data_IF_328939838311
#
_entry.id   IF_328939838311
#
_cell.length_a   1.000
_cell.length_b   1.000
_cell.length_c   1.000
_cell.angle_alpha   90.00
_cell.angle_beta   90.00
_cell.angle_gamma   90.00
#
_symmetry.space_group_name_H-M   'P 1'
#
loop_
_entity.id
_entity.type
_entity.pdbx_description
1 polymer ?
#
# COMPACT_ATOMS: atom_id res chain seq x y z
N UNK A 1 -11.73 -22.68 -23.08
CA UNK A 1 -12.52 -21.40 -21.75
C UNK A 1 -11.79 -21.09 -20.54
N UNK A 2 -11.30 -19.87 -20.29
CA UNK A 2 -10.81 -19.58 -19.18
C UNK A 2 -11.81 -19.80 -18.14
N UNK A 3 -11.30 -20.53 -16.63
CA UNK A 3 -12.09 -20.02 -15.94
C UNK A 3 -12.07 -18.45 -15.08
N UNK A 4 -13.55 -18.32 -14.40
CA UNK A 4 -13.82 -17.00 -14.00
C UNK A 4 -12.47 -16.64 -12.80
N UNK A 5 -11.92 -15.33 -12.77
CA UNK A 5 -11.16 -15.17 -12.05
C UNK A 5 -12.08 -14.86 -10.85
N UNK A 6 -11.34 -15.06 -9.74
CA UNK A 6 -12.06 -14.71 -8.04
C UNK A 6 -11.80 -13.16 -8.21
N UNK A 7 -13.26 -12.51 -7.92
CA UNK A 7 -12.96 -11.15 -7.34
C UNK A 7 -11.67 -10.30 -6.80
N UNK A 8 -11.33 -9.10 -7.71
CA UNK A 8 -10.10 -8.38 -6.62
C UNK A 8 -10.65 -8.00 -5.55
N UNK A 9 -9.74 -7.39 -4.91
CA UNK A 9 -9.75 -6.81 -3.63
C UNK A 9 -10.33 -6.02 -3.58
N UNK A 10 -10.18 -4.94 -4.81
CA UNK A 10 -11.08 -3.85 -4.80
C UNK A 10 -12.40 -4.31 -5.03
N UNK A 11 -12.90 -4.85 -5.72
CA UNK A 11 -14.29 -5.95 -6.26
C UNK A 11 -15.37 -6.12 -4.65
N UNK A 12 -14.55 -6.86 -3.70
CA UNK A 12 -14.77 -7.73 -2.94
C UNK A 12 -15.00 -6.21 -1.93
N UNK A 13 -14.20 -5.09 -1.79
CA UNK A 13 -14.20 -4.44 -0.60
C UNK A 13 -15.44 -2.99 -1.29
N UNK A 14 -15.42 -2.69 -2.40
CA UNK A 14 -16.15 -1.63 -2.73
C UNK A 14 -17.18 -1.75 -4.07
N UNK A 15 -17.33 -3.15 -4.62
CA UNK A 15 -17.61 -3.44 -6.11
C UNK A 15 -19.14 -3.33 -6.22
N UNK A 16 -19.72 -3.69 -4.87
CA UNK A 16 -20.98 -3.35 -4.94
C UNK A 16 -21.89 -2.21 -4.33
N UNK A 17 -20.75 -1.42 -4.13
CA UNK A 17 -21.61 0.05 -3.79
C UNK A 17 -21.13 0.70 -4.86
N UNK A 18 -19.48 0.75 -4.83
CA UNK A 18 -19.41 2.06 -6.21
C UNK A 18 -18.02 0.62 -6.88
N UNK A 19 -18.91 0.44 -8.07
CA UNK A 19 -18.06 -0.63 -9.30
C UNK A 19 -17.49 0.28 -9.97
N UNK A 20 -18.14 1.35 -10.29
CA UNK A 20 -16.70 2.43 -10.93
C UNK A 20 -15.62 2.64 -10.53
N UNK A 21 -15.47 2.62 -8.95
CA UNK A 21 -14.01 2.34 -8.56
C UNK A 21 -12.94 1.65 -8.26
N UNK A 22 -13.69 0.45 -7.91
CA UNK A 22 -13.41 -0.82 -8.23
C UNK A 22 -12.63 -1.17 -9.92
N UNK A 23 -13.40 -1.18 -10.41
CA UNK A 23 -12.83 -0.92 -12.04
C UNK A 23 -11.85 -0.11 -12.30
N UNK A 24 -11.79 1.10 -11.87
CA UNK A 24 -10.71 1.79 -11.83
C UNK A 24 -9.66 1.68 -11.09
N UNK A 25 -9.74 1.06 -9.76
CA UNK A 25 -8.68 0.40 -9.17
C UNK A 25 -8.00 -0.40 -9.62
N UNK A 26 -8.55 -1.44 -10.37
CA UNK A 26 -8.10 -2.66 -10.79
C UNK A 26 -7.51 -2.25 -12.54
N UNK A 27 -8.14 -1.49 -13.45
CA UNK A 27 -7.84 -1.47 -14.68
C UNK A 27 -6.67 -0.21 -14.86
N UNK A 28 -7.02 1.16 -13.89
CA UNK A 28 -5.91 1.83 -13.79
C UNK A 28 -4.96 2.43 -13.30
N UNK A 29 -5.45 1.97 -12.08
CA UNK A 29 -4.52 2.17 -10.81
C UNK A 29 -3.44 0.56 -10.94
N UNK A 30 -4.07 -0.76 -10.73
CA UNK A 30 -2.96 -1.43 -10.59
C UNK A 30 -2.56 -2.01 -11.90
N UNK A 31 -3.48 -2.33 -13.25
CA UNK A 31 -3.24 -2.24 -14.45
C UNK A 31 -2.32 -1.63 -15.45
N UNK A 32 -2.54 -0.52 -15.03
CA UNK A 32 -1.75 0.67 -15.78
C UNK A 32 -0.51 1.49 -15.07
N UNK A 33 -1.19 2.36 -13.85
CA UNK A 33 -0.51 3.21 -13.38
C UNK A 33 0.99 2.51 -12.31
N UNK A 34 0.89 1.40 -12.06
CA UNK A 34 1.52 0.32 -11.49
C UNK A 34 2.56 -0.47 -12.42
N UNK A 35 2.05 -0.62 -13.62
CA UNK A 35 3.24 -1.41 -14.59
C UNK A 35 3.47 -0.28 -14.93
N UNK A 36 3.79 0.84 -14.76
CA UNK A 36 4.79 1.98 -15.49
C UNK A 36 5.98 1.53 -15.16
N UNK A 37 7.20 1.78 -16.02
CA UNK A 37 8.77 1.29 -15.89
C UNK A 37 9.30 2.67 -15.48
N UNK A 38 8.58 4.17 -15.61
CA UNK A 38 9.57 5.22 -15.07
C UNK A 38 9.66 5.59 -13.69
N UNK A 39 8.84 4.25 -12.64
CA UNK A 39 9.31 4.46 -11.67
C UNK A 39 9.16 2.78 -10.95
N UNK A 40 10.67 2.36 -10.28
CA UNK A 40 10.03 0.84 -10.18
C UNK A 40 9.05 0.56 -9.25
N UNK A 41 8.66 -0.94 -9.18
CA UNK A 41 7.56 -1.01 -8.20
C UNK A 41 8.41 -0.96 -6.62
N UNK A 42 9.45 -1.43 -6.42
CA UNK A 42 10.30 -1.02 -5.07
C UNK A 42 9.77 0.66 -4.76
N UNK A 43 10.35 1.42 -5.46
CA UNK A 43 9.90 3.10 -5.30
C UNK A 43 8.14 3.26 -5.09
N UNK A 44 7.39 2.25 -6.04
CA UNK A 44 6.10 3.23 -6.10
C UNK A 44 5.38 2.71 -4.46
N UNK A 45 6.06 1.72 -4.39
CA UNK A 45 5.79 1.12 -3.02
C UNK A 45 6.43 2.07 -1.82
N UNK A 46 7.06 2.74 -1.58
CA UNK A 46 7.82 3.48 -1.24
C UNK A 46 7.35 4.82 -0.76
N UNK A 47 7.23 5.44 -2.01
CA UNK A 47 5.77 6.11 -2.08
C UNK A 47 4.62 6.49 -1.57
N UNK A 48 4.37 5.27 -1.95
CA UNK A 48 2.62 4.89 -1.71
C UNK A 48 2.71 4.66 0.10
N UNK A 49 3.83 4.20 0.68
CA UNK A 49 3.70 3.55 2.08
C UNK A 49 4.00 5.17 2.48
N UNK A 50 4.79 5.97 2.36
CA UNK A 50 5.04 7.03 2.69
C UNK A 50 3.54 8.57 2.54
N UNK A 51 3.10 8.19 1.65
CA UNK A 51 1.66 8.70 1.76
C UNK A 51 0.85 8.83 2.89
N UNK A 52 0.53 7.20 2.80
CA UNK A 52 -0.24 6.92 3.87
C UNK A 52 -0.27 6.69 5.40
N UNK A 53 1.11 6.67 5.63
CA UNK A 53 1.64 7.35 7.07
C UNK A 53 0.84 8.68 6.93
N UNK A 54 1.65 9.47 6.10
CA UNK A 54 2.03 11.02 5.91
C UNK A 54 0.20 11.47 6.17
N UNK A 55 -0.75 10.25 5.65
CA UNK A 55 -1.82 11.18 5.39
C UNK A 55 -2.94 10.51 6.91
N UNK A 56 -2.47 9.10 7.91
CA UNK A 56 -2.88 8.80 8.23
C UNK A 56 -3.65 7.69 8.03
N UNK A 57 -3.78 7.37 7.11
CA UNK A 57 -4.30 6.23 6.15
C UNK A 57 -4.26 4.87 6.62
N UNK A 58 -4.16 4.60 7.88
CA UNK A 58 -3.95 3.05 8.19
C UNK A 58 -4.33 1.59 7.81
N UNK A 59 -6.15 2.02 7.33
CA UNK A 59 -6.38 1.41 6.86
C UNK A 59 -5.75 0.25 5.86
N UNK A 60 -5.26 0.86 5.13
CA UNK A 60 -4.31 1.07 3.33
C UNK A 60 -2.84 0.44 4.16
N UNK A 61 -2.60 0.59 4.87
CA UNK A 61 -1.04 0.88 5.29
C UNK A 61 -1.12 -0.60 5.18
N UNK A 62 -1.65 -1.68 6.08
CA UNK A 62 -0.96 -3.42 5.94
C UNK A 62 -1.07 -3.56 4.72
N UNK A 63 -1.74 -3.56 3.85
CA UNK A 63 -1.65 -4.08 2.27
C UNK A 63 -0.36 -3.40 1.73
N UNK A 64 -0.36 -2.68 1.69
CA UNK A 64 0.92 -1.46 1.00
C UNK A 64 1.96 -1.48 1.69
N UNK A 65 1.97 -2.12 3.05
CA UNK A 65 3.66 -2.63 3.91
C UNK A 65 3.82 -3.73 3.17
N UNK A 66 2.78 -5.05 3.16
CA UNK A 66 2.90 -6.41 2.78
C UNK A 66 3.54 -6.01 1.42
N UNK A 67 2.96 -5.21 0.42
CA UNK A 67 3.28 -5.35 -1.04
C UNK A 67 4.48 -4.79 -1.37
N UNK A 68 5.22 -3.60 -0.19
CA UNK A 68 6.06 -3.46 -0.50
C UNK A 68 7.49 -3.83 0.23
N UNK A 69 7.16 -5.10 0.84
CA UNK A 69 7.84 -6.31 1.23
C UNK A 69 8.15 -6.95 -0.35
N UNK A 70 7.14 -7.00 -0.91
CA UNK A 70 7.32 -7.88 -1.62
C UNK A 70 7.90 -7.09 -3.14
N UNK A 71 7.57 -6.06 -2.76
CA UNK A 71 8.25 -5.41 -4.12
C UNK A 71 10.13 -5.22 -3.62
N UNK A 72 10.89 -5.51 -2.50
CA UNK A 72 12.00 -5.53 -2.27
C UNK A 72 12.33 -4.73 -1.02
N UNK A 73 11.36 -3.84 -0.20
CA UNK A 73 11.40 -3.11 0.88
C UNK A 73 11.94 -3.83 2.33
N UNK A 74 13.05 -3.77 2.68
CA UNK A 74 13.40 -4.96 3.80
C UNK A 74 12.50 -3.80 4.89
N UNK A 75 12.55 -4.23 6.22
CA UNK A 75 11.74 -3.99 7.41
C UNK A 75 12.53 -3.07 7.90
N UNK A 76 13.75 -2.87 8.11
CA UNK A 76 15.24 -1.92 8.57
C UNK A 76 14.73 -0.52 7.62
N UNK A 77 14.29 -0.63 6.05
CA UNK A 77 14.40 0.57 5.18
C UNK A 77 12.64 1.03 5.62
N UNK A 78 11.96 0.27 5.78
CA UNK A 78 10.22 0.93 6.19
C UNK A 78 10.54 1.06 7.60
N UNK A 79 11.01 0.81 8.99
CA UNK A 79 11.51 1.60 9.89
C UNK A 79 11.86 2.85 9.62
N UNK A 80 13.20 3.06 9.01
CA UNK A 80 13.78 4.18 8.20
C UNK A 80 12.69 5.32 8.01
N UNK A 81 11.77 4.85 6.98
CA UNK A 81 10.81 5.91 6.52
C UNK A 81 9.90 6.00 7.74
N UNK A 82 9.26 5.50 8.49
CA UNK A 82 8.50 5.85 9.49
C UNK A 82 9.18 6.69 10.34
N UNK A 83 10.96 6.33 10.69
CA UNK A 83 10.93 7.52 11.33
C UNK A 83 11.34 8.54 10.92
N UNK A 84 11.87 8.85 9.65
CA UNK A 84 12.12 10.05 8.84
C UNK A 84 10.48 10.65 8.82
N UNK A 85 9.25 9.89 8.73
CA UNK A 85 8.05 11.08 8.51
C UNK A 85 7.77 11.21 9.89
N UNK A 86 8.03 10.47 11.07
CA UNK A 86 7.86 11.22 12.30
C UNK A 86 8.26 12.65 12.31
N UNK A 87 9.19 13.69 11.63
CA UNK A 87 9.49 14.33 11.51
C UNK A 87 8.63 15.42 10.69
N UNK A 88 8.00 15.35 9.80
CA UNK A 88 7.49 15.88 8.51
C UNK A 88 5.78 15.50 8.72
N UNK A 89 5.16 14.21 8.98
CA UNK A 89 3.62 14.01 9.70
C UNK A 89 3.22 13.75 10.68
N UNK A 90 4.16 13.95 11.62
CA UNK A 90 3.83 13.96 13.13
C UNK A 90 4.28 12.91 13.76
N UNK A 91 4.84 13.02 14.47
CA UNK A 91 4.93 11.66 15.86
C UNK A 91 3.62 10.61 16.12
N UNK A 92 2.37 11.41 16.20
CA UNK A 92 1.32 10.10 16.30
C UNK A 92 0.73 9.04 15.12
N UNK A 93 1.44 9.66 13.87
CA UNK A 93 1.05 9.31 12.84
C UNK A 93 2.35 7.89 12.43
N UNK A 94 3.65 8.47 13.20
CA UNK A 94 4.82 7.59 13.09
C UNK A 94 4.40 6.71 14.00
N UNK A 95 3.63 6.59 15.48
CA UNK A 95 3.85 5.73 16.32
C UNK A 95 2.60 4.60 15.87
N UNK A 96 1.27 4.54 15.35
CA UNK A 96 0.59 4.12 14.39
C UNK A 96 1.20 3.39 13.54
N UNK A 97 2.18 4.10 13.14
CA UNK A 97 2.69 3.30 11.49
C UNK A 97 3.41 1.96 11.81
N UNK A 98 4.39 2.31 13.07
CA UNK A 98 5.07 1.23 13.90
C UNK A 98 4.08 -0.41 14.48
N UNK A 99 2.67 -0.05 15.26
CA UNK A 99 2.01 -0.58 15.24
C UNK A 99 1.95 -1.38 14.07
N UNK A 100 0.90 -1.50 12.89
CA UNK A 100 0.98 -2.06 11.38
C UNK A 100 2.33 -2.59 11.31
N UNK A 101 3.25 -1.72 11.24
CA UNK A 101 4.30 -2.37 10.77
C UNK A 101 4.84 -3.52 11.38
N UNK A 102 5.05 -3.98 12.99
CA UNK A 102 5.41 -4.89 13.46
C UNK A 102 4.42 -5.85 13.39
N UNK A 103 2.85 -5.76 12.92
CA UNK A 103 2.22 -6.82 12.75
C UNK A 103 2.28 -7.75 11.69
N UNK A 104 2.68 -6.49 10.19
CA UNK A 104 3.03 -6.89 9.28
C UNK A 104 4.55 -7.72 8.95
N UNK A 105 5.01 -7.52 9.89
CA UNK A 105 6.67 -7.85 10.18
C UNK A 105 6.74 -9.41 11.14
N UNK A 106 5.51 -9.49 11.71
CA UNK A 106 5.55 -10.26 12.63
C UNK A 106 6.13 -12.20 12.07
N UNK A 107 6.77 -12.37 13.28
CA UNK A 107 7.38 -14.02 12.39
C UNK A 107 6.69 -14.89 13.02
#
# INVERSE_FOLDING_TARGET
MSEPKEPSRAQQLVGDFAPKLAQLTDDVLFGDVWERTELSPRDRSLVTVAALIANGNTEQLTGHLSRAKQNGLSETELAEVIIHLAFYAGWPRAMSAVKIAREVFKK
#
